data_IF_087493923890
#
_entry.id   IF_087493923890
#
_cell.length_a   1.000
_cell.length_b   1.000
_cell.length_c   1.000
_cell.angle_alpha   90.00
_cell.angle_beta   90.00
_cell.angle_gamma   90.00
#
_symmetry.space_group_name_H-M   'P 1'
#
loop_
_entity.id
_entity.type
_entity.pdbx_description
1 polymer ?
#
# COMPACT_ATOMS: atom_id res chain seq x y z
N UNK A 1 -12.81 8.34 -21.65
CA UNK A 1 -11.60 7.33 -21.22
C UNK A 1 -12.55 5.79 -21.54
N UNK A 2 -11.59 5.33 -21.84
CA UNK A 2 -12.31 3.49 -22.67
C UNK A 2 -13.18 3.18 -21.59
N UNK A 3 -14.06 2.14 -22.00
CA UNK A 3 -15.18 1.08 -21.08
C UNK A 3 -13.87 0.08 -20.06
N UNK A 4 -12.73 -0.29 -20.39
CA UNK A 4 -11.77 -0.61 -20.09
C UNK A 4 -11.40 -0.43 -18.92
N UNK A 5 -10.57 1.03 -18.92
CA UNK A 5 -9.96 1.71 -18.10
C UNK A 5 -11.39 1.79 -17.24
N UNK A 6 -12.48 2.57 -17.22
CA UNK A 6 -13.12 2.51 -16.52
C UNK A 6 -13.78 1.08 -15.27
N UNK A 7 -13.49 -0.24 -16.30
CA UNK A 7 -13.71 -1.28 -15.38
C UNK A 7 -12.67 -1.61 -14.48
N UNK A 8 -11.38 -1.24 -14.66
CA UNK A 8 -10.22 -1.47 -14.44
C UNK A 8 -9.97 -0.75 -12.89
N UNK A 9 -10.55 0.61 -13.06
CA UNK A 9 -10.36 1.64 -12.07
C UNK A 9 -11.80 1.24 -10.94
N UNK A 10 -12.54 0.98 -11.53
CA UNK A 10 -13.95 0.52 -10.68
C UNK A 10 -13.49 -1.13 -9.67
N UNK A 11 -12.13 -2.13 -10.67
CA UNK A 11 -12.49 -2.94 -10.00
C UNK A 11 -11.30 -2.95 -8.54
N UNK A 12 -10.23 -1.81 -9.07
CA UNK A 12 -8.80 -1.48 -7.82
C UNK A 12 -9.67 -0.86 -6.73
N UNK A 13 -10.86 -0.22 -6.59
CA UNK A 13 -11.83 0.32 -5.87
C UNK A 13 -12.43 -0.84 -5.21
N UNK A 14 -13.07 -1.91 -5.65
CA UNK A 14 -13.46 -3.22 -4.62
C UNK A 14 -12.24 -3.23 -4.15
N UNK A 15 -11.42 -3.75 -4.74
CA UNK A 15 -10.28 -4.79 -3.88
C UNK A 15 -9.69 -4.02 -2.78
N UNK A 16 -9.27 -2.45 -2.70
CA UNK A 16 -9.24 -1.52 -1.69
C UNK A 16 -10.13 -1.62 -0.66
N UNK A 17 -11.76 -1.43 -1.42
CA UNK A 17 -12.51 -1.60 0.04
C UNK A 17 -12.45 -2.56 0.59
N UNK A 18 -12.23 -3.96 -0.09
CA UNK A 18 -11.90 -5.29 0.64
C UNK A 18 -10.48 -5.27 1.57
N UNK A 19 -9.96 -4.69 1.39
CA UNK A 19 -8.46 -5.26 1.42
C UNK A 19 -8.81 -4.13 3.25
N UNK A 20 -8.99 -2.64 3.03
CA UNK A 20 -9.77 -2.26 4.32
C UNK A 20 -10.54 -2.88 5.23
N UNK A 21 -11.43 -3.76 4.99
CA UNK A 21 -12.39 -4.29 5.32
C UNK A 21 -11.37 -5.86 6.52
N UNK A 22 -11.25 -6.66 5.76
CA UNK A 22 -9.95 -7.52 6.02
C UNK A 22 -9.22 -6.74 7.46
N UNK A 23 -8.48 -5.93 7.18
CA UNK A 23 -7.75 -4.99 8.04
C UNK A 23 -8.02 -4.82 9.42
N UNK A 24 -9.97 -4.31 9.01
CA UNK A 24 -10.37 -4.13 10.34
C UNK A 24 -11.00 -5.37 11.32
N UNK A 25 -11.58 -6.29 10.62
CA UNK A 25 -11.87 -6.78 11.27
C UNK A 25 -10.79 -8.44 11.94
N UNK A 26 -9.54 -8.28 11.52
CA UNK A 26 -8.79 -9.07 11.81
C UNK A 26 -8.22 -8.82 13.35
N UNK A 27 -8.42 -10.10 13.89
CA UNK A 27 -8.02 -9.86 15.66
C UNK A 27 -6.52 -9.96 16.23
N UNK A 28 -5.70 -10.44 14.98
CA UNK A 28 -4.27 -10.29 15.02
C UNK A 28 -4.14 -9.61 13.69
N UNK A 29 -4.27 -7.96 13.71
CA UNK A 29 -3.69 -7.24 12.66
C UNK A 29 -2.33 -7.85 11.41
N UNK A 30 -1.43 -7.75 12.80
CA UNK A 30 -0.30 -7.91 12.26
C UNK A 30 -0.11 -9.38 11.68
N UNK A 31 -0.84 -10.09 11.79
CA UNK A 31 -0.73 -11.20 11.03
C UNK A 31 -1.49 -11.70 9.82
N UNK A 32 -2.76 -11.04 10.08
CA UNK A 32 -3.77 -10.24 8.53
C UNK A 32 -2.80 -10.00 7.80
N UNK A 33 -2.18 -8.67 8.09
CA UNK A 33 -1.50 -7.84 6.96
C UNK A 33 -0.43 -9.10 6.62
N UNK A 34 -0.06 -9.34 7.13
CA UNK A 34 1.15 -10.41 6.51
C UNK A 34 1.14 -11.50 5.24
N UNK A 35 -0.35 -12.09 5.68
CA UNK A 35 -0.94 -13.05 5.19
C UNK A 35 -1.26 -12.32 3.92
N UNK A 36 -1.72 -11.30 3.68
CA UNK A 36 -2.42 -10.24 2.62
C UNK A 36 -1.06 -10.10 1.83
N UNK A 37 -0.38 -9.76 2.81
CA UNK A 37 1.08 -9.29 1.57
C UNK A 37 1.61 -10.45 1.24
N UNK A 38 1.73 -11.15 1.66
CA UNK A 38 2.55 -12.65 1.26
C UNK A 38 1.48 -13.40 -0.33
N UNK A 39 -0.14 -13.82 -0.10
CA UNK A 39 -0.73 -13.21 -1.20
C UNK A 39 -0.28 -12.77 -1.70
N UNK A 40 -0.87 -11.48 -1.88
CA UNK A 40 -0.23 -10.97 -3.24
C UNK A 40 0.93 -10.47 -3.84
N UNK A 41 2.36 -11.06 -2.99
CA UNK A 41 3.08 -11.46 -3.42
C UNK A 41 3.34 -12.58 -4.27
N UNK A 42 2.47 -13.80 -3.82
CA UNK A 42 1.96 -15.06 -4.68
C UNK A 42 1.54 -15.22 -6.04
N UNK A 43 1.07 -13.90 -6.51
CA UNK A 43 0.31 -13.30 -7.68
C UNK A 43 0.98 -12.84 -8.12
N UNK A 44 1.84 -11.48 -7.70
CA UNK A 44 3.17 -10.59 -8.34
C UNK A 44 3.61 -11.48 -8.89
N UNK A 45 4.38 -12.63 -8.37
CA UNK A 45 5.67 -13.06 -9.55
C UNK A 45 5.57 -13.71 -10.12
N UNK A 46 4.47 -14.38 -10.75
CA UNK A 46 4.51 -14.94 -12.18
C UNK A 46 4.60 -13.69 -13.19
N UNK A 47 3.98 -12.08 -12.75
CA UNK A 47 3.57 -11.40 -13.79
C UNK A 47 4.26 -10.28 -13.11
N UNK A 48 5.94 -10.56 -12.19
CA UNK A 48 6.95 -9.67 -12.55
C UNK A 48 8.19 -10.15 -13.33
N UNK A 49 7.87 -12.00 -13.91
CA UNK A 49 8.59 -12.90 -14.55
C UNK A 49 8.37 -12.78 -15.53
N UNK A 50 6.96 -12.77 -16.09
CA UNK A 50 6.76 -12.42 -17.35
C UNK A 50 6.78 -11.13 -18.17
N UNK A 51 7.41 -9.96 -17.00
CA UNK A 51 7.54 -8.61 -17.64
C UNK A 51 9.36 -8.07 -17.81
N UNK A 52 9.66 -7.76 -18.50
CA UNK A 52 11.29 -7.17 -18.31
C UNK A 52 11.13 -7.07 -17.77
N UNK A 53 12.76 -7.05 -16.91
CA UNK A 53 13.24 -6.50 -15.34
C UNK A 53 13.92 -5.55 -15.51
N UNK A 54 13.74 -4.94 -14.64
CA UNK A 54 14.16 -3.26 -14.62
C UNK A 54 15.49 -3.00 -15.05
N UNK A 55 15.93 -1.46 -15.38
CA UNK A 55 17.05 -1.54 -15.60
C UNK A 55 17.96 -1.58 -14.12
N UNK A 56 19.36 -2.03 -14.51
CA UNK A 56 20.26 -2.46 -12.89
C UNK A 56 20.65 -0.86 -12.32
N UNK A 57 20.02 0.62 -12.97
CA UNK A 57 20.26 1.93 -11.85
C UNK A 57 18.96 1.70 -11.31
N UNK A 58 17.93 1.15 -11.62
CA UNK A 58 16.62 1.39 -10.87
C UNK A 58 16.26 0.39 -9.73
N UNK A 59 16.71 -0.41 -9.50
CA UNK A 59 17.41 -1.36 -8.17
C UNK A 59 17.33 -0.91 -6.82
N UNK A 60 18.21 -0.06 -6.57
CA UNK A 60 18.28 0.99 -5.39
C UNK A 60 16.85 1.66 -5.16
N UNK A 61 16.08 1.76 -6.43
CA UNK A 61 15.16 2.59 -5.66
C UNK A 61 13.76 1.72 -5.59
N UNK A 62 14.17 0.40 -6.23
CA UNK A 62 13.03 -0.91 -6.07
C UNK A 62 13.20 -1.31 -4.44
N UNK A 63 14.25 -1.34 -4.13
CA UNK A 63 14.46 -1.52 -2.59
C UNK A 63 13.89 -1.03 -1.45
N UNK A 64 14.38 0.74 -2.01
CA UNK A 64 13.88 1.46 -1.04
C UNK A 64 12.30 1.62 -0.97
N UNK A 65 12.27 2.14 -2.30
CA UNK A 65 10.71 1.77 -1.86
C UNK A 65 9.78 0.29 -1.35
N UNK A 66 10.51 -0.76 -1.58
CA UNK A 66 9.84 -2.03 -0.78
C UNK A 66 10.04 -1.74 0.91
N UNK A 67 10.98 -0.90 0.93
CA UNK A 67 11.47 -0.67 2.66
C UNK A 67 10.65 0.05 3.32
N UNK A 68 10.54 1.29 2.54
CA UNK A 68 9.13 2.09 2.77
C UNK A 68 8.36 1.58 2.83
N UNK A 69 7.74 0.61 1.97
CA UNK A 69 6.08 0.17 2.07
C UNK A 69 5.86 -0.77 3.30
N UNK A 70 7.16 -2.20 3.35
CA UNK A 70 7.32 -2.46 4.98
C UNK A 70 7.19 -1.36 6.56
N UNK A 71 7.99 -0.42 6.19
CA UNK A 71 8.04 0.70 7.36
C UNK A 71 6.23 0.99 7.47
N UNK A 72 5.54 1.84 6.22
CA UNK A 72 4.47 2.32 6.70
C UNK A 72 3.68 1.11 6.58
N UNK A 73 3.97 -0.03 6.32
CA UNK A 73 2.72 -1.16 6.76
C UNK A 73 2.96 -1.69 8.26
N UNK A 74 3.82 -1.37 9.01
CA UNK A 74 4.33 -1.52 10.06
C UNK A 74 3.50 -0.49 10.66
N UNK A 75 4.61 0.80 10.46
CA UNK A 75 3.09 1.79 11.20
C UNK A 75 2.18 1.53 11.57
N UNK A 76 1.57 1.23 10.68
CA UNK A 76 0.28 1.39 10.15
C UNK A 76 -0.70 0.45 11.35
N UNK A 77 -0.24 -1.02 11.52
CA UNK A 77 -0.64 -1.64 12.22
C UNK A 77 0.02 -1.39 13.95
N UNK A 78 1.22 -0.31 13.99
CA UNK A 78 0.92 0.02 15.33
C UNK A 78 0.45 1.39 15.56
N UNK A 79 -0.41 1.82 14.50
CA UNK A 79 -1.12 2.92 14.65
C UNK A 79 -2.67 2.51 15.17
N UNK A 80 -2.86 1.58 13.84
CA UNK A 80 -4.59 1.00 14.39
C UNK A 80 -4.62 0.08 16.09
N UNK A 81 -3.74 -0.62 16.85
CA UNK A 81 -3.39 -0.75 17.93
C UNK A 81 -3.19 -0.34 19.49
N UNK A 82 -3.03 0.92 18.52
CA UNK A 82 -2.68 1.99 19.69
C UNK A 82 -3.73 3.22 19.48
N UNK A 83 -4.63 3.13 18.30
CA UNK A 83 -5.84 4.30 18.55
C UNK A 83 -7.10 3.73 17.88
N UNK A 84 -8.36 4.19 18.49
CA UNK A 84 -9.15 3.75 17.26
C UNK A 84 -9.08 4.41 16.12
N UNK A 85 -9.91 3.24 15.47
CA UNK A 85 -10.11 3.54 13.66
C UNK A 85 -11.02 4.44 12.85
N UNK A 86 -11.40 5.12 14.25
CA UNK A 86 -12.13 6.54 13.46
C UNK A 86 -11.24 7.59 14.10
N UNK A 87 -10.39 7.64 14.38
CA UNK A 87 -9.35 9.15 14.30
C UNK A 87 -8.29 8.83 14.00
N UNK A 88 -7.52 7.63 14.02
CA UNK A 88 -6.70 6.92 13.20
C UNK A 88 -7.11 7.18 12.20
N UNK A 89 -7.76 6.47 11.08
CA UNK A 89 -7.57 6.99 9.77
C UNK A 89 -7.64 8.13 9.52
N UNK A 90 -8.62 8.92 9.51
CA UNK A 90 -8.45 10.31 9.28
C UNK A 90 -7.58 11.15 9.09
N UNK A 91 -6.35 11.22 10.22
CA UNK A 91 -4.98 11.76 10.45
C UNK A 91 -4.17 11.34 9.42
N UNK A 92 -3.51 9.92 9.49
CA UNK A 92 -2.83 9.30 8.46
C UNK A 92 -3.47 9.71 6.90
N UNK A 93 -4.53 9.63 6.77
CA UNK A 93 -5.01 9.94 5.29
C UNK A 93 -4.89 11.36 5.07
N UNK A 94 -5.31 12.25 6.23
CA UNK A 94 -5.12 13.88 5.74
C UNK A 94 -3.79 13.96 5.90
N UNK A 95 -2.67 13.69 6.85
CA UNK A 95 -1.39 14.05 7.03
C UNK A 95 -0.91 13.52 5.57
N UNK A 96 -0.78 12.51 4.76
CA UNK A 96 -0.11 12.08 3.67
C UNK A 96 0.03 13.33 2.63
N UNK A 97 -1.07 13.80 2.07
CA UNK A 97 -0.68 14.81 0.73
C UNK A 97 0.08 16.35 1.57
N UNK A 98 -0.36 16.44 2.40
CA UNK A 98 0.66 17.56 3.60
C UNK A 98 1.74 17.26 3.35
N UNK A 99 2.17 16.29 3.77
CA UNK A 99 4.01 15.51 3.74
C UNK A 99 4.46 15.87 2.41
N UNK A 100 3.87 14.85 1.31
CA UNK A 100 3.55 14.79 0.02
C UNK A 100 4.30 16.35 -0.75
N UNK A 101 3.22 16.91 -0.49
CA UNK A 101 3.68 18.14 -0.98
C UNK A 101 4.65 19.55 -0.25
N UNK A 102 5.08 19.01 1.02
CA UNK A 102 6.08 20.01 1.56
C UNK A 102 7.41 18.87 0.93
N UNK A 103 7.23 17.51 0.73
CA UNK A 103 8.99 17.13 0.38
C UNK A 103 9.32 17.41 -0.72
N UNK A 104 7.90 17.41 -1.83
CA UNK A 104 7.77 17.64 -3.36
C UNK A 104 8.36 19.56 -3.25
N UNK A 105 7.61 20.63 -2.82
CA UNK A 105 8.36 21.61 -2.25
C UNK A 105 9.87 21.79 -2.66
N UNK A 106 10.26 21.40 -0.88
CA UNK A 106 11.44 20.78 -0.33
C UNK A 106 12.85 20.58 -1.50
N UNK A 107 12.19 19.74 -2.35
CA UNK A 107 13.28 19.04 -3.16
C UNK A 107 12.94 19.34 -5.03
N UNK A 108 12.47 20.11 -5.17
CA UNK A 108 12.24 21.38 -6.70
C UNK A 108 13.17 21.68 -6.59
#
# INVERSE_FOLDING_TARGET
MSATVIGLALLAAILHASWNAFLRTGADRLWTVTVMSFSSTVVAIPLAISSAFPASHAWPYVVLSACLQVGYTMFLVAAYRNGELGQVYPIVRGSVPLLVTLGGFLLA
#
